data_IF_382579912927
#
_entry.id   IF_382579912927
#
_cell.length_a   1.000
_cell.length_b   1.000
_cell.length_c   1.000
_cell.angle_alpha   90.00
_cell.angle_beta   90.00
_cell.angle_gamma   90.00
#
_symmetry.space_group_name_H-M   'P 1'
#
loop_
_entity.id
_entity.type
_entity.pdbx_description
1 polymer ?
#
# COMPACT_ATOMS: atom_id res chain seq x y z
N UNK A 1 11.29 -22.06 5.90
CA UNK A 1 11.65 -20.75 4.98
C UNK A 1 12.46 -19.81 5.79
N UNK A 2 13.45 -19.54 4.93
CA UNK A 2 14.35 -18.07 5.57
C UNK A 2 13.87 -16.89 6.03
N UNK A 3 14.13 -15.91 6.80
CA UNK A 3 13.42 -14.75 7.09
C UNK A 3 13.50 -14.01 6.11
N UNK A 4 14.87 -13.75 5.14
CA UNK A 4 15.01 -13.09 4.29
C UNK A 4 14.31 -13.14 3.03
N UNK A 5 14.10 -14.62 2.67
CA UNK A 5 13.04 -15.09 1.60
C UNK A 5 11.95 -15.07 1.82
N UNK A 6 11.44 -15.25 2.85
CA UNK A 6 9.91 -14.63 3.44
C UNK A 6 9.22 -13.08 2.79
N UNK A 7 10.16 -12.61 3.66
CA UNK A 7 10.19 -11.30 3.17
C UNK A 7 10.12 -10.75 1.57
N UNK A 8 11.21 -11.08 0.80
CA UNK A 8 10.58 -11.09 -0.56
C UNK A 8 9.63 -11.44 -1.48
N UNK A 9 8.81 -12.10 -0.59
CA UNK A 9 7.95 -13.37 -1.07
C UNK A 9 6.92 -12.10 -0.70
N UNK A 10 6.61 -11.48 0.25
CA UNK A 10 5.74 -10.52 0.41
C UNK A 10 5.32 -9.66 -0.49
N UNK A 11 7.00 -8.69 -0.32
CA UNK A 11 7.12 -7.77 -1.12
C UNK A 11 6.69 -7.78 -2.55
N UNK A 12 6.81 -9.51 -3.39
CA UNK A 12 6.39 -9.70 -5.09
C UNK A 12 5.00 -10.09 -4.75
N UNK A 13 4.70 -10.41 -3.64
CA UNK A 13 2.92 -10.60 -3.60
C UNK A 13 2.45 -9.49 -3.66
N UNK A 14 2.84 -8.25 -3.07
CA UNK A 14 2.37 -6.70 -2.78
C UNK A 14 2.37 -6.34 -4.09
N UNK A 15 3.77 -6.53 -4.83
CA UNK A 15 4.32 -5.80 -6.30
C UNK A 15 3.22 -6.24 -6.65
N UNK A 16 2.62 -7.59 -7.24
CA UNK A 16 1.67 -8.04 -8.15
C UNK A 16 0.08 -8.13 -8.02
N UNK A 17 0.20 -7.95 -6.63
CA UNK A 17 -1.40 -7.30 -5.94
C UNK A 17 -1.84 -5.87 -6.72
N UNK A 18 -0.73 -5.13 -6.35
CA UNK A 18 -0.64 -3.78 -6.95
C UNK A 18 -0.95 -3.38 -8.33
N UNK A 19 -0.09 -4.40 -8.96
CA UNK A 19 -0.34 -4.43 -10.53
C UNK A 19 -1.71 -4.95 -10.86
N UNK A 20 -2.32 -5.88 -10.26
CA UNK A 20 -3.73 -6.08 -10.59
C UNK A 20 -4.63 -5.28 -9.76
N UNK A 21 -4.35 -4.49 -9.07
CA UNK A 21 -5.10 -3.23 -8.72
C UNK A 21 -5.31 -2.10 -9.63
N UNK A 22 -4.14 -1.86 -10.21
CA UNK A 22 -3.91 -0.69 -11.29
C UNK A 22 -5.03 -1.21 -12.28
N UNK A 23 -5.26 -2.48 -12.67
CA UNK A 23 -5.88 -2.83 -13.58
C UNK A 23 -7.10 -3.44 -13.82
N UNK A 24 -7.74 -2.50 -13.06
CA UNK A 24 -9.40 -2.77 -12.20
C UNK A 24 -10.28 -3.07 -13.64
N UNK A 25 -10.03 -2.36 -14.77
CA UNK A 25 -10.59 -2.65 -16.24
C UNK A 25 -10.52 -4.22 -16.03
N UNK A 26 -9.69 -4.55 -16.14
CA UNK A 26 -9.00 -6.24 -16.77
C UNK A 26 -9.69 -7.28 -15.38
N UNK A 27 -9.50 -6.86 -13.95
CA UNK A 27 -9.94 -7.74 -13.19
C UNK A 27 -11.46 -7.47 -12.52
N UNK A 28 -12.29 -6.51 -12.49
CA UNK A 28 -13.46 -6.28 -12.27
C UNK A 28 -13.55 -5.79 -10.51
N UNK A 29 -14.47 -5.44 -10.10
CA UNK A 29 -15.11 -4.68 -8.95
C UNK A 29 -14.51 -5.79 -8.08
N UNK A 30 -15.89 -7.26 -8.06
CA UNK A 30 -15.48 -7.72 -6.93
C UNK A 30 -13.73 -8.10 -6.87
N UNK A 31 -13.14 -9.08 -7.94
CA UNK A 31 -12.06 -9.04 -7.48
C UNK A 31 -11.23 -7.95 -7.05
N UNK A 32 -11.28 -6.62 -7.95
CA UNK A 32 -10.43 -5.58 -7.17
C UNK A 32 -10.21 -5.11 -5.53
N UNK A 33 -11.82 -5.60 -5.43
CA UNK A 33 -11.80 -5.35 -3.84
C UNK A 33 -11.28 -6.38 -2.64
N UNK A 34 -11.15 -7.85 -3.36
CA UNK A 34 -10.83 -9.03 -2.48
C UNK A 34 -9.04 -8.98 -2.63
N UNK A 35 -8.82 -8.77 -3.92
CA UNK A 35 -7.43 -8.01 -4.08
C UNK A 35 -6.88 -7.72 -2.61
N UNK A 36 -7.83 -5.94 -2.89
CA UNK A 36 -7.46 -4.95 -2.25
C UNK A 36 -7.42 -5.58 -0.24
N UNK A 37 -8.57 -6.18 -0.45
CA UNK A 37 -8.23 -6.72 1.43
C UNK A 37 -7.24 -7.57 1.39
N UNK A 38 -6.50 -8.34 0.46
CA UNK A 38 -5.27 -9.63 0.68
C UNK A 38 -4.42 -8.14 0.51
N UNK A 39 -4.21 -7.11 -0.46
CA UNK A 39 -3.21 -6.21 -0.11
C UNK A 39 -2.85 -5.45 1.59
N UNK A 40 -4.26 -5.20 2.02
CA UNK A 40 -4.30 -4.65 3.67
C UNK A 40 -3.65 -5.60 4.70
N UNK A 41 -4.08 -7.11 4.53
CA UNK A 41 -3.60 -8.01 5.13
C UNK A 41 -1.93 -8.09 4.99
N UNK A 42 -1.28 -8.05 3.50
CA UNK A 42 0.16 -7.92 3.40
C UNK A 42 0.98 -6.92 3.58
N UNK A 43 -0.09 -5.31 3.23
CA UNK A 43 0.79 -4.35 4.07
C UNK A 43 0.77 -4.73 5.52
N UNK A 44 0.07 -5.11 6.44
CA UNK A 44 0.00 -5.27 8.33
C UNK A 44 1.23 -6.24 8.15
N UNK A 45 1.44 -7.52 7.25
CA UNK A 45 2.61 -8.41 7.66
C UNK A 45 3.77 -7.96 7.11
N UNK A 46 4.24 -6.67 6.07
CA UNK A 46 5.34 -6.40 5.53
C UNK A 46 5.66 -5.35 6.77
N UNK A 47 5.05 -4.68 6.82
CA UNK A 47 5.58 -3.19 8.58
C UNK A 47 5.53 -4.68 9.72
N UNK A 48 4.98 -5.42 9.92
CA UNK A 48 5.58 -6.49 11.19
C UNK A 48 6.69 -7.32 10.85
N UNK A 49 6.93 -7.43 9.41
CA UNK A 49 8.43 -8.03 9.45
C UNK A 49 9.34 -6.44 8.94
N UNK A 50 9.10 -5.88 9.17
CA UNK A 50 10.14 -4.33 9.16
C UNK A 50 9.98 -4.05 10.26
N UNK A 51 9.46 -4.15 10.84
CA UNK A 51 9.42 -3.03 12.61
C UNK A 51 10.65 -2.29 12.93
N UNK A 52 11.52 -3.43 12.89
CA UNK A 52 12.88 -3.17 13.09
C UNK A 52 13.86 -2.16 12.63
N UNK A 53 13.25 -1.82 11.51
CA UNK A 53 13.20 -0.75 10.34
C UNK A 53 12.81 0.81 10.97
N UNK A 54 11.05 0.34 10.91
CA UNK A 54 10.42 1.48 11.98
C UNK A 54 11.44 2.03 12.94
N UNK A 55 11.84 1.07 14.08
CA UNK A 55 12.05 1.37 15.57
C UNK A 55 13.74 2.18 15.35
N UNK A 56 14.30 1.86 13.75
CA UNK A 56 15.44 2.84 13.52
C UNK A 56 14.79 4.28 13.39
N UNK A 57 14.06 4.63 12.57
CA UNK A 57 13.69 5.71 12.22
C UNK A 57 14.53 7.22 13.26
N UNK A 58 13.88 6.61 14.70
CA UNK A 58 14.56 7.13 15.64
C UNK A 58 16.35 7.52 15.99
N UNK A 59 16.98 6.87 15.44
CA UNK A 59 18.38 6.17 15.96
C UNK A 59 19.29 7.07 14.66
N UNK A 60 20.43 7.11 15.15
CA UNK A 60 21.16 7.73 13.79
C UNK A 60 21.25 9.33 13.11
N UNK A 61 22.07 9.18 12.03
CA UNK A 61 22.02 10.58 11.40
C UNK A 61 21.85 10.14 10.56
N UNK A 62 20.90 11.34 10.10
CA UNK A 62 20.04 11.68 8.41
C UNK A 62 20.75 12.12 7.77
N UNK A 63 21.33 11.49 6.59
CA UNK A 63 21.56 11.43 5.45
C UNK A 63 20.71 12.72 4.29
N UNK A 64 21.04 13.01 3.38
CA UNK A 64 20.23 13.37 2.52
C UNK A 64 19.69 11.90 2.10
N UNK A 65 19.91 11.47 1.61
CA UNK A 65 19.62 9.76 0.93
C UNK A 65 18.39 9.18 2.15
N UNK A 66 18.93 9.40 3.40
CA UNK A 66 17.68 8.78 4.21
C UNK A 66 16.77 9.48 4.71
N UNK A 67 16.69 10.76 4.78
CA UNK A 67 15.66 11.49 4.35
C UNK A 67 15.04 11.21 3.20
N UNK A 68 15.17 10.99 1.76
CA UNK A 68 14.93 10.44 0.71
C UNK A 68 13.84 9.29 0.95
N UNK A 69 14.27 8.19 1.23
CA UNK A 69 13.87 6.84 1.56
C UNK A 69 12.90 6.99 2.82
N UNK A 70 13.09 7.20 3.59
CA UNK A 70 12.06 8.16 4.72
C UNK A 70 10.98 8.50 4.16
N UNK A 71 11.22 9.82 3.36
CA UNK A 71 9.56 10.35 2.96
C UNK A 71 9.24 9.61 1.93
N UNK A 72 9.39 9.22 1.40
CA UNK A 72 8.93 8.01 0.53
C UNK A 72 8.32 6.71 1.17
N UNK A 73 8.83 5.98 1.91
CA UNK A 73 8.09 5.45 2.81
C UNK A 73 6.95 5.84 3.70
N UNK A 74 6.62 6.87 4.18
CA UNK A 74 5.82 7.55 4.95
C UNK A 74 4.95 8.33 3.59
N UNK A 75 5.04 8.82 2.45
CA UNK A 75 4.17 8.29 1.22
C UNK A 75 3.42 7.77 1.16
N UNK A 76 4.39 6.36 0.68
CA UNK A 76 3.88 5.52 0.16
C UNK A 76 3.16 4.75 1.18
N UNK A 77 2.67 5.11 2.65
CA UNK A 77 2.03 4.40 3.29
C UNK A 77 0.66 5.30 3.90
N UNK A 78 1.37 6.65 3.46
CA UNK A 78 -0.35 7.62 3.66
C UNK A 78 -1.30 6.85 2.32
N UNK A 79 -0.61 7.20 1.19
CA UNK A 79 -1.46 6.60 0.03
C UNK A 79 -2.21 5.07 0.31
N UNK A 80 -1.19 4.36 0.71
CA UNK A 80 -2.15 3.19 0.70
C UNK A 80 -3.04 3.32 1.97
N UNK A 81 -3.01 3.92 3.04
CA UNK A 81 -4.33 3.99 4.32
C UNK A 81 -5.30 4.83 3.25
N UNK A 82 -5.02 5.90 2.59
CA UNK A 82 -6.03 6.34 2.07
C UNK A 82 -7.09 5.92 1.03
N UNK A 83 -6.11 4.74 0.19
CA UNK A 83 -6.72 4.12 -0.34
C UNK A 83 -7.61 3.08 -0.06
N UNK A 84 -7.01 2.25 1.22
CA UNK A 84 -7.46 1.33 1.62
C UNK A 84 -8.91 1.69 2.57
N UNK A 85 -9.20 2.51 2.92
CA UNK A 85 -9.28 3.61 3.97
C UNK A 85 -11.13 4.14 2.86
N UNK A 86 -11.30 4.68 1.91
CA UNK A 86 -11.60 5.27 0.63
C UNK A 86 -12.18 4.11 0.02
N UNK A 87 -11.21 3.06 -0.10
CA UNK A 87 -11.73 1.46 -0.99
C UNK A 87 -12.75 0.94 0.30
N UNK A 88 -13.09 0.99 1.49
CA UNK A 88 -13.79 0.66 2.58
C UNK A 88 -15.49 1.16 2.42
N UNK A 89 -14.99 2.41 2.18
CA UNK A 89 -16.46 3.07 2.16
C UNK A 89 -16.98 2.73 0.96
N UNK A 90 -16.43 2.70 -0.67
CA UNK A 90 -16.69 2.19 -1.69
C UNK A 90 -17.32 0.95 -2.38
N UNK A 91 -16.60 0.13 -1.02
CA UNK A 91 -17.17 -1.34 -1.06
C UNK A 91 -18.22 -1.96 -1.46
N UNK A 92 -18.70 -2.52 -2.14
CA UNK A 92 -20.15 -3.16 -1.93
C UNK A 92 -19.96 -4.64 -1.80
N UNK A 93 -18.62 -5.73 -1.91
CA UNK A 93 -18.81 -6.94 -1.56
C UNK A 93 -17.64 -7.37 -0.45
N UNK A 94 -16.61 -6.79 -0.02
CA UNK A 94 -16.28 -6.95 1.20
C UNK A 94 -16.80 -6.59 2.15
N UNK A 95 -16.70 -5.06 1.87
CA UNK A 95 -17.52 -4.34 3.66
C UNK A 95 -18.61 -3.49 3.04
N UNK A 96 -19.59 -4.02 2.27
CA UNK A 96 -20.75 -3.59 1.98
C UNK A 96 -21.60 -3.49 2.79
N UNK A 97 -21.32 -3.99 4.33
CA UNK A 97 -22.38 -3.61 5.17
C UNK A 97 -21.88 -2.72 6.14
N UNK A 98 -20.44 -2.17 5.68
CA UNK A 98 -20.27 -0.91 6.50
C UNK A 98 -20.81 0.43 4.97
N UNK A 99 -22.23 0.46 5.16
CA UNK A 99 -22.98 1.35 4.41
C UNK A 99 -23.36 3.10 5.29
N UNK A 100 -21.99 3.65 5.04
CA UNK A 100 -21.55 5.08 4.73
C UNK A 100 -22.39 5.92 3.92
N UNK A 101 -23.89 6.30 3.54
CA UNK A 101 -24.33 7.55 3.02
C UNK A 101 -23.91 8.25 3.25
N UNK A 102 -23.44 8.92 2.07
CA UNK A 102 -22.91 10.32 1.75
C UNK A 102 -22.10 10.73 1.46
N UNK A 103 -20.75 9.84 1.51
CA UNK A 103 -19.75 9.79 1.96
C UNK A 103 -18.82 9.56 0.15
N UNK A 104 -19.41 8.68 -0.32
CA UNK A 104 -18.96 7.86 -1.43
C UNK A 104 -18.72 8.93 -2.47
N UNK A 105 -18.65 9.75 -2.77
CA UNK A 105 -18.08 10.91 -3.42
C UNK A 105 -16.43 11.72 -3.55
N UNK A 106 -17.02 11.39 -1.87
CA UNK A 106 -15.24 12.05 -1.44
C UNK A 106 -14.05 10.73 -1.14
N UNK A 107 -14.96 9.71 -0.86
CA UNK A 107 -14.08 8.46 -1.03
C UNK A 107 -13.75 7.85 -2.44
N UNK A 108 -14.43 8.20 -3.67
CA UNK A 108 -14.03 7.92 -4.67
C UNK A 108 -12.68 9.08 -5.13
N UNK A 109 -12.73 10.61 -4.73
CA UNK A 109 -11.53 11.42 -5.27
C UNK A 109 -10.69 10.72 -4.55
N UNK A 110 -10.66 10.80 -3.09
CA UNK A 110 -9.21 9.91 -2.37
C UNK A 110 -8.89 8.77 -3.09
N UNK A 111 -9.47 7.90 -3.22
CA UNK A 111 -9.45 6.47 -3.47
C UNK A 111 -8.63 7.11 -4.97
N UNK A 112 -8.91 7.33 -5.52
CA UNK A 112 -8.30 7.80 -7.01
C UNK A 112 -6.81 8.49 -7.17
N UNK A 113 -6.95 9.27 -6.42
CA UNK A 113 -5.69 10.34 -5.85
C UNK A 113 -4.70 9.30 -4.84
N UNK A 114 -4.96 8.49 -4.27
CA UNK A 114 -4.05 7.71 -3.36
C UNK A 114 -3.31 6.30 -4.51
N UNK A 115 -4.21 6.28 -4.95
CA UNK A 115 -3.80 5.35 -6.02
C UNK A 115 -2.99 5.34 -7.08
N UNK A 116 -3.23 6.44 -7.77
CA UNK A 116 -2.40 6.81 -8.73
C UNK A 116 -1.05 7.55 -8.53
N UNK A 117 -1.45 8.69 -6.79
CA UNK A 117 0.01 8.99 -6.34
C UNK A 117 0.63 7.75 -5.55
N UNK A 118 0.06 6.89 -5.35
CA UNK A 118 0.78 5.72 -4.17
C UNK A 118 1.44 4.85 -5.54
N UNK A 119 0.86 4.74 -6.38
CA UNK A 119 1.52 4.06 -7.26
C UNK A 119 3.13 4.75 -7.57
N UNK A 120 2.83 5.90 -7.38
CA UNK A 120 4.17 6.43 -8.53
C UNK A 120 5.10 6.54 -7.32
N UNK A 121 4.46 6.68 -5.84
CA UNK A 121 5.88 6.57 -4.86
C UNK A 121 6.05 5.41 -4.16
N UNK A 122 5.10 4.64 -4.55
CA UNK A 122 5.59 3.74 -4.84
C UNK A 122 6.69 3.15 -5.27
N UNK A 123 6.46 2.83 -6.76
CA UNK A 123 7.91 2.92 -7.83
C UNK A 123 9.24 3.61 -7.71
N UNK A 124 9.24 4.52 -7.34
CA UNK A 124 10.36 5.39 -6.91
C UNK A 124 10.62 4.77 -5.55
N UNK A 125 10.12 4.61 -4.59
CA UNK A 125 10.65 3.44 -3.37
C UNK A 125 11.25 2.37 -3.63
N UNK A 126 10.72 1.07 -4.90
CA UNK A 126 11.15 0.35 -4.75
C UNK A 126 12.45 0.36 -5.52
N UNK A 127 12.62 1.40 -6.73
CA UNK A 127 13.62 1.78 -7.48
C UNK A 127 14.68 2.38 -6.76
N UNK A 128 14.78 3.19 -5.46
CA UNK A 128 15.48 3.39 -4.53
C UNK A 128 16.00 1.97 -3.87
N UNK A 129 15.34 1.16 -3.59
CA UNK A 129 15.48 0.39 -2.72
C UNK A 129 16.29 -1.39 -3.78
N UNK A 130 15.97 -1.31 -4.82
CA UNK A 130 16.77 -2.19 -6.32
C UNK A 130 17.71 -2.78 -5.86
N UNK A 131 18.71 -1.70 -5.48
CA UNK A 131 20.48 -2.32 -5.34
C UNK A 131 20.63 -2.55 -4.10
N UNK A 132 20.07 -2.92 -3.15
CA UNK A 132 20.63 -2.57 -1.96
C UNK A 132 20.36 -4.22 -0.76
#
# INVERSE_FOLDING_TARGET
MNKPAFKRAVDLLMTAALMALMGYSLVGEAAHEWIGAGMLLLSILHHGLNWSWIRGLKRGRYTAFRVLQTLLAALVLLTMLGAMASGAVLSRHVFGWLSISGARGWARVVHMLCAYWGFVFLSLHFGIHWGQ
#
